data_IF_391691800290
#
_entry.id   IF_391691800290
#
_cell.length_a   1.000
_cell.length_b   1.000
_cell.length_c   1.000
_cell.angle_alpha   90.00
_cell.angle_beta   90.00
_cell.angle_gamma   90.00
#
_symmetry.space_group_name_H-M   'P 1'
#
loop_
_entity.id
_entity.type
_entity.pdbx_description
1 polymer ?
#
# COMPACT_ATOMS: atom_id res chain seq x y z
N UNK A 1 38.53 -1.38 7.11
CA UNK A 1 37.42 -1.24 8.44
C UNK A 1 36.13 -1.83 8.01
N UNK A 2 35.70 -3.53 8.28
CA UNK A 2 33.95 -3.56 7.92
C UNK A 2 33.45 -3.17 9.13
N UNK A 3 32.59 -2.34 9.17
CA UNK A 3 31.34 -2.07 9.98
C UNK A 3 30.21 -3.32 9.22
N UNK A 4 29.80 -4.25 10.50
CA UNK A 4 29.14 -5.42 9.94
C UNK A 4 27.90 -4.99 10.87
N UNK A 5 26.47 -4.53 9.68
CA UNK A 5 25.23 -4.00 10.15
C UNK A 5 24.83 -5.52 10.65
N UNK A 6 25.24 -5.56 11.78
CA UNK A 6 24.47 -6.58 12.90
C UNK A 6 22.78 -5.81 13.44
N UNK A 7 21.65 -6.55 12.94
CA UNK A 7 20.50 -5.80 13.16
C UNK A 7 19.94 -6.89 12.38
N UNK A 8 18.84 -7.79 12.80
CA UNK A 8 17.39 -7.83 12.26
C UNK A 8 16.66 -7.02 12.39
N UNK A 9 16.40 -6.16 11.57
CA UNK A 9 15.38 -5.21 11.73
C UNK A 9 14.21 -5.91 12.25
N UNK A 10 13.87 -5.17 13.27
CA UNK A 10 12.58 -5.68 13.75
C UNK A 10 11.10 -5.58 13.14
N UNK A 11 10.30 -6.06 13.62
CA UNK A 11 9.00 -6.39 12.76
C UNK A 11 8.72 -4.57 12.51
N UNK A 12 8.32 -4.47 11.66
CA UNK A 12 6.69 -2.94 11.27
C UNK A 12 6.50 -3.26 12.50
N UNK A 13 5.34 -3.73 12.75
CA UNK A 13 4.37 -3.84 13.70
C UNK A 13 4.75 -3.34 14.65
N UNK A 14 6.04 -3.69 15.83
CA UNK A 14 6.58 -3.11 16.66
C UNK A 14 7.04 -1.88 16.89
N UNK A 15 7.44 -1.01 15.42
CA UNK A 15 8.12 0.13 15.41
C UNK A 15 7.00 1.43 15.63
N UNK A 16 7.04 2.29 16.37
CA UNK A 16 6.16 3.35 16.62
C UNK A 16 6.39 4.76 14.64
N UNK A 17 5.75 4.18 13.98
CA UNK A 17 5.46 4.78 12.68
C UNK A 17 4.69 6.11 12.70
N UNK A 18 5.44 7.49 12.22
CA UNK A 18 4.99 8.48 12.12
C UNK A 18 4.36 8.42 11.15
N UNK A 19 2.77 8.35 11.41
CA UNK A 19 1.29 8.53 9.85
C UNK A 19 1.40 9.89 9.30
N UNK A 20 2.05 10.79 10.27
CA UNK A 20 2.25 12.34 9.45
C UNK A 20 2.62 12.97 8.93
N UNK A 21 4.46 11.95 9.05
CA UNK A 21 5.69 11.75 7.75
C UNK A 21 5.26 11.82 6.66
N UNK A 22 4.59 10.03 6.91
CA UNK A 22 4.52 9.68 5.84
C UNK A 22 3.81 10.06 4.74
N UNK A 23 2.36 10.82 5.55
CA UNK A 23 1.34 11.15 4.80
C UNK A 23 2.41 12.59 3.55
N UNK A 24 2.84 12.97 4.72
CA UNK A 24 3.73 14.35 3.81
C UNK A 24 4.45 14.05 2.91
N UNK A 25 4.83 12.41 3.02
CA UNK A 25 5.95 12.16 1.66
C UNK A 25 5.00 11.85 0.83
N UNK A 26 3.79 11.64 0.67
CA UNK A 26 3.15 10.70 -0.56
C UNK A 26 1.81 11.97 -1.13
N UNK A 27 2.57 12.65 -1.82
CA UNK A 27 1.57 14.05 -2.34
C UNK A 27 0.47 13.15 -3.42
N UNK A 28 -0.53 12.55 -2.47
CA UNK A 28 -2.10 12.05 -3.20
C UNK A 28 -3.12 12.74 -4.06
N UNK A 29 -2.89 13.97 -3.11
CA UNK A 29 -4.18 14.90 -2.93
C UNK A 29 -4.45 15.29 -4.40
N UNK A 30 -5.77 15.94 -4.78
CA UNK A 30 -6.26 16.46 -6.42
C UNK A 30 -6.23 17.71 -6.57
N UNK A 31 -4.99 18.41 -5.50
CA UNK A 31 -4.67 20.08 -5.62
C UNK A 31 -3.51 20.37 -6.50
N UNK A 32 -3.08 21.42 -6.96
CA UNK A 32 -2.12 21.91 -7.84
C UNK A 32 -0.96 21.80 -7.16
N UNK A 33 -0.65 22.26 -5.86
CA UNK A 33 0.53 22.38 -5.14
C UNK A 33 0.64 20.40 -4.98
N UNK A 34 0.02 19.62 -5.10
CA UNK A 34 0.01 18.12 -4.60
C UNK A 34 0.67 17.39 -6.50
N UNK A 35 -0.01 17.94 -7.48
CA UNK A 35 0.12 17.54 -8.77
C UNK A 35 1.33 18.12 -8.92
N UNK A 36 2.10 19.47 -8.24
CA UNK A 36 3.35 19.59 -8.91
C UNK A 36 4.62 18.83 -8.32
N UNK A 37 4.34 18.71 -6.71
CA UNK A 37 5.52 17.62 -6.18
C UNK A 37 5.66 16.53 -6.57
N UNK A 38 4.43 16.06 -7.15
CA UNK A 38 4.31 14.57 -7.56
C UNK A 38 4.87 14.37 -8.94
N UNK A 39 5.02 15.37 -9.95
CA UNK A 39 5.67 15.79 -10.97
C UNK A 39 7.42 15.60 -10.69
N UNK A 40 7.41 16.25 -9.80
CA UNK A 40 9.16 16.50 -9.49
C UNK A 40 9.53 15.13 -8.69
N UNK A 41 8.61 14.32 -7.68
CA UNK A 41 9.39 13.27 -7.63
C UNK A 41 8.95 12.16 -8.64
N UNK A 42 7.88 12.53 -9.59
CA UNK A 42 7.74 11.37 -10.55
C UNK A 42 9.68 11.12 -11.29
N UNK A 43 10.04 12.47 -11.43
CA UNK A 43 11.31 12.48 -12.30
C UNK A 43 12.20 12.25 -11.72
N UNK A 44 12.32 11.96 -10.28
CA UNK A 44 13.21 11.77 -8.91
C UNK A 44 13.11 10.25 -9.63
N UNK A 45 11.86 9.59 -9.60
CA UNK A 45 11.83 8.35 -9.53
C UNK A 45 12.14 7.31 -10.94
N UNK A 46 11.87 8.19 -11.84
CA UNK A 46 12.52 7.99 -13.16
C UNK A 46 14.34 8.62 -13.68
N UNK A 47 15.07 7.85 -12.92
CA UNK A 47 16.59 8.22 -13.84
C UNK A 47 17.28 7.69 -14.98
N UNK A 48 16.38 6.79 -15.55
CA UNK A 48 16.40 6.61 -17.16
C UNK A 48 15.81 7.86 -18.25
N UNK A 49 14.25 8.34 -17.74
CA UNK A 49 13.85 9.47 -18.08
C UNK A 49 12.73 8.98 -19.34
N UNK A 50 12.50 7.67 -19.38
CA UNK A 50 11.75 7.50 -20.40
C UNK A 50 9.73 7.52 -20.39
N UNK A 51 9.84 8.27 -18.92
CA UNK A 51 8.31 9.05 -18.79
C UNK A 51 7.59 7.72 -18.40
N UNK A 52 8.08 6.45 -17.53
CA UNK A 52 7.15 4.97 -16.59
C UNK A 52 7.89 4.37 -15.84
N UNK A 53 7.96 4.14 -14.70
CA UNK A 53 8.53 3.91 -13.63
C UNK A 53 7.95 2.08 -13.67
N UNK A 54 9.42 1.53 -13.58
CA UNK A 54 9.16 -0.25 -13.62
C UNK A 54 9.08 0.11 -12.09
N UNK A 55 8.73 -1.27 -11.60
CA UNK A 55 8.88 -2.13 -10.27
C UNK A 55 9.98 -1.35 -9.51
N UNK A 56 11.56 -1.82 -10.00
CA UNK A 56 12.48 -1.62 -9.63
C UNK A 56 12.91 -0.15 -8.72
N UNK A 57 12.45 0.82 -10.19
CA UNK A 57 13.06 2.12 -10.30
C UNK A 57 11.39 2.63 -9.08
N UNK A 58 10.70 2.11 -8.57
CA UNK A 58 9.61 2.37 -7.63
C UNK A 58 10.15 1.83 -6.06
N UNK A 59 10.95 0.46 -6.03
CA UNK A 59 11.33 0.39 -5.08
C UNK A 59 12.68 1.22 -4.87
N UNK A 60 13.46 1.21 -5.88
CA UNK A 60 14.63 2.18 -5.53
C UNK A 60 14.02 3.94 -5.15
N UNK A 61 13.26 4.02 -5.61
CA UNK A 61 12.78 5.72 -5.32
C UNK A 61 11.66 5.96 -3.94
N UNK A 62 11.54 4.85 -3.82
CA UNK A 62 10.63 4.49 -1.95
C UNK A 62 11.65 4.44 -0.74
N UNK A 63 13.14 4.09 -1.54
CA UNK A 63 14.01 4.01 -0.35
C UNK A 63 14.78 4.97 -0.34
N UNK A 64 15.34 5.96 -1.71
CA UNK A 64 16.21 6.55 -1.74
C UNK A 64 15.64 8.26 -1.74
N UNK A 65 14.30 8.33 -2.17
CA UNK A 65 13.76 9.19 -2.27
C UNK A 65 12.72 9.91 -1.18
N UNK A 66 11.72 8.94 -0.67
CA UNK A 66 10.89 9.22 -0.22
C UNK A 66 11.09 8.74 1.83
N UNK A 67 12.59 7.85 1.28
CA UNK A 67 13.43 7.39 2.90
C UNK A 67 12.01 7.23 4.30
N UNK A 68 11.33 6.33 3.05
CA UNK A 68 10.07 5.62 4.74
C UNK A 68 10.62 4.58 4.91
N UNK A 69 11.93 4.74 5.96
CA UNK A 69 12.86 3.32 6.33
C UNK A 69 11.80 2.69 7.32
N UNK A 70 10.66 3.33 8.15
CA UNK A 70 10.22 2.17 9.25
C UNK A 70 9.06 2.11 8.74
N UNK A 71 8.59 2.31 7.04
CA UNK A 71 7.76 1.09 6.63
C UNK A 71 8.10 0.29 5.29
N UNK A 72 9.48 0.72 4.46
CA UNK A 72 10.07 0.26 3.60
C UNK A 72 10.42 -1.17 3.56
N UNK A 73 10.45 -1.89 4.86
CA UNK A 73 10.70 -3.09 4.51
C UNK A 73 9.36 -4.03 3.98
N UNK A 74 8.24 -3.50 3.57
CA UNK A 74 7.16 -3.97 3.92
C UNK A 74 7.01 -4.25 2.06
N UNK A 75 7.92 -5.17 1.54
CA UNK A 75 7.64 -5.40 -0.11
C UNK A 75 6.13 -6.03 -0.20
N UNK A 76 5.27 -7.05 0.19
CA UNK A 76 4.09 -7.06 -0.05
C UNK A 76 3.02 -5.82 -0.20
N UNK A 77 3.23 -4.46 0.73
CA UNK A 77 2.30 -4.21 0.45
C UNK A 77 2.75 -3.07 -0.67
N UNK A 78 4.18 -2.55 -0.56
CA UNK A 78 4.45 -2.45 -2.34
C UNK A 78 4.49 -2.72 -3.66
N UNK A 79 4.02 -4.14 -3.55
CA UNK A 79 3.94 -5.16 -4.43
C UNK A 79 2.54 -4.91 -4.60
N UNK A 80 1.40 -5.38 -3.79
CA UNK A 80 -0.13 -4.91 -3.55
C UNK A 80 -0.43 -3.26 -4.09
N UNK A 81 0.38 -2.06 -3.42
CA UNK A 81 -0.47 -0.85 -4.07
C UNK A 81 0.69 -0.79 -5.40
N UNK A 82 1.54 -1.32 -6.43
CA UNK A 82 1.37 -1.26 -7.27
C UNK A 82 0.48 -2.09 -8.09
N UNK A 83 -0.03 -2.84 -7.77
CA UNK A 83 -0.91 -3.68 -8.74
C UNK A 83 -2.51 -3.23 -8.81
N UNK A 84 -2.46 -2.23 -7.49
CA UNK A 84 -3.73 -1.69 -7.26
C UNK A 84 -3.47 -0.40 -8.15
N UNK A 85 -2.84 0.43 -8.27
CA UNK A 85 -2.56 1.38 -9.43
C UNK A 85 -3.04 1.06 -10.83
N UNK A 86 -2.00 0.01 -11.54
CA UNK A 86 -2.24 -0.75 -12.43
C UNK A 86 -3.69 -0.78 -13.15
N UNK A 87 -4.27 -1.64 -11.97
CA UNK A 87 -5.67 -1.63 -12.00
C UNK A 87 -6.70 -0.96 -12.29
N UNK A 88 -6.44 0.03 -11.77
CA UNK A 88 -7.04 1.56 -12.09
C UNK A 88 -6.81 2.62 -12.89
N UNK A 89 -5.37 2.38 -13.52
CA UNK A 89 -5.27 2.84 -15.11
C UNK A 89 -5.97 1.93 -15.91
N UNK A 90 -5.97 0.48 -15.88
CA UNK A 90 -6.25 -0.08 -17.05
C UNK A 90 -8.13 0.17 -17.41
N UNK A 91 -8.70 0.56 -15.98
CA UNK A 91 -9.92 1.28 -16.12
C UNK A 91 -10.42 2.66 -16.69
N UNK A 92 -8.95 3.12 -16.37
CA UNK A 92 -9.47 4.35 -16.66
C UNK A 92 -9.23 4.52 -18.36
N UNK A 93 -7.95 3.87 -19.06
CA UNK A 93 -7.69 3.87 -20.07
C UNK A 93 -8.56 3.12 -21.24
N UNK A 94 -9.16 1.69 -20.76
CA UNK A 94 -10.18 1.38 -21.61
C UNK A 94 -10.86 1.91 -21.39
N UNK A 95 -11.75 2.95 -21.16
CA UNK A 95 -13.03 3.98 -21.37
C UNK A 95 -12.12 4.91 -23.17
N UNK A 96 -11.28 5.24 -22.45
CA UNK A 96 -10.26 5.79 -23.77
C UNK A 96 -9.88 5.56 -24.88
N UNK A 97 -9.91 4.10 -25.17
CA UNK A 97 -9.57 3.35 -26.17
C UNK A 97 -7.56 3.13 -26.55
N UNK A 98 -6.91 3.54 -25.39
CA UNK A 98 -5.61 3.68 -25.59
C UNK A 98 -4.69 2.53 -25.14
N UNK A 99 -3.38 2.24 -26.03
CA UNK A 99 -2.56 1.54 -25.63
C UNK A 99 -2.27 1.26 -24.29
N UNK A 100 -2.19 0.39 -23.37
CA UNK A 100 -1.73 0.08 -21.98
C UNK A 100 -0.76 -0.41 -21.76
N UNK A 101 -0.07 -0.35 -20.72
CA UNK A 101 1.78 -0.88 -20.89
C UNK A 101 1.37 -1.18 -19.15
N UNK A 102 1.27 -2.87 -19.40
CA UNK A 102 1.03 -3.41 -17.98
C UNK A 102 1.91 -3.55 -17.07
N UNK A 103 3.39 -3.29 -17.04
CA UNK A 103 4.59 -3.43 -16.80
C UNK A 103 5.33 -2.47 -16.19
N UNK A 104 4.81 -1.06 -16.70
CA UNK A 104 4.96 0.14 -16.11
C UNK A 104 4.12 0.89 -15.40
N UNK A 105 4.35 1.31 -14.28
CA UNK A 105 3.50 2.59 -13.99
C UNK A 105 4.05 4.15 -14.52
N UNK A 106 2.90 4.53 -15.44
CA UNK A 106 2.58 6.22 -15.92
C UNK A 106 2.34 7.15 -14.67
N UNK A 107 2.71 8.58 -15.14
CA UNK A 107 2.62 9.51 -14.60
C UNK A 107 1.16 9.48 -13.82
N UNK A 108 -0.13 9.27 -14.32
CA UNK A 108 -1.41 9.45 -14.17
C UNK A 108 -1.77 8.33 -12.92
N UNK A 109 -1.27 7.17 -13.25
CA UNK A 109 -0.85 6.06 -12.63
C UNK A 109 0.15 6.21 -11.19
N UNK A 110 1.06 7.11 -11.11
CA UNK A 110 1.61 7.57 -10.23
C UNK A 110 0.72 8.07 -8.57
N UNK A 111 -0.20 8.75 -8.68
CA UNK A 111 -0.78 9.16 -8.01
C UNK A 111 -1.83 8.44 -6.93
N UNK A 112 -2.52 7.43 -7.84
CA UNK A 112 -2.76 6.16 -7.44
C UNK A 112 -2.13 4.88 -6.67
N UNK A 113 -1.06 5.06 -7.18
CA UNK A 113 0.64 4.19 -6.80
C UNK A 113 0.97 5.00 -4.92
N UNK A 114 0.70 6.18 -4.88
CA UNK A 114 0.62 7.09 -3.44
C UNK A 114 0.25 6.66 -2.77
N UNK A 115 -1.14 6.73 -3.22
CA UNK A 115 -2.86 6.38 -2.59
C UNK A 115 -2.36 4.69 -1.73
N UNK A 116 -2.46 4.16 -2.98
CA UNK A 116 -2.32 2.46 -2.46
C UNK A 116 -0.91 2.34 -1.53
N UNK A 117 0.50 2.94 -1.89
CA UNK A 117 0.94 2.86 -0.89
C UNK A 117 0.49 3.12 0.57
N UNK A 118 0.21 4.51 0.82
CA UNK A 118 -0.25 5.08 1.77
C UNK A 118 -1.41 3.73 2.90
N UNK A 119 -2.00 3.55 1.69
CA UNK A 119 -2.96 2.53 2.38
C UNK A 119 -2.54 1.03 2.74
N UNK A 120 -1.70 0.64 1.83
CA UNK A 120 -1.20 -0.85 1.99
C UNK A 120 0.29 -0.87 3.39
N UNK A 121 0.40 0.41 3.23
CA UNK A 121 1.70 0.17 4.55
C UNK A 121 0.44 0.14 5.95
N UNK A 122 -0.25 1.22 5.69
CA UNK A 122 -1.18 0.74 6.91
C UNK A 122 -1.74 -0.85 7.24
N UNK A 123 -2.47 -0.90 6.25
CA UNK A 123 -2.48 -2.75 5.98
C UNK A 123 -1.51 -3.79 6.75
N UNK A 124 -0.31 -3.77 6.47
CA UNK A 124 0.65 -4.14 6.21
C UNK A 124 1.27 -4.09 8.24
N UNK A 125 1.43 -2.94 8.50
CA UNK A 125 1.77 -2.71 9.66
C UNK A 125 0.24 -3.45 11.12
N UNK A 126 -0.68 -3.61 10.41
CA UNK A 126 -1.88 -4.19 11.27
C UNK A 126 -1.74 -5.53 10.78
N UNK A 127 -1.58 -5.99 10.15
CA UNK A 127 -1.09 -7.67 9.57
C UNK A 127 -0.24 -7.85 10.50
N UNK A 128 1.29 -7.47 10.28
CA UNK A 128 2.31 -7.54 11.43
C UNK A 128 2.56 -7.32 12.57
N UNK A 129 1.50 -7.10 13.21
CA UNK A 129 0.92 -6.69 14.33
C UNK A 129 0.25 -8.08 15.15
N UNK A 130 -0.88 -8.39 14.42
CA UNK A 130 -1.72 -9.61 14.09
C UNK A 130 -0.87 -10.91 14.12
N UNK A 131 0.24 -10.62 13.20
CA UNK A 131 1.25 -12.64 13.37
C UNK A 131 2.14 -12.03 14.16
N UNK A 132 1.77 -12.97 15.25
CA UNK A 132 2.53 -13.01 16.83
C UNK A 132 3.45 -13.94 16.65
N UNK A 133 3.26 -15.11 15.97
CA UNK A 133 4.37 -16.15 15.49
C UNK A 133 5.35 -15.73 14.47
N UNK A 134 5.20 -14.57 13.55
CA UNK A 134 5.79 -14.18 12.34
C UNK A 134 5.98 -14.97 11.09
N UNK A 135 4.97 -15.76 11.17
CA UNK A 135 5.03 -17.15 9.91
C UNK A 135 4.67 -16.53 8.59
N UNK A 136 3.93 -14.90 8.81
CA UNK A 136 3.50 -13.91 7.64
C UNK A 136 2.18 -14.29 7.07
N UNK A 137 1.58 -15.26 7.76
CA UNK A 137 -0.12 -15.56 8.14
C UNK A 137 -0.66 -14.98 9.71
N UNK A 138 -2.02 -15.04 9.74
CA UNK A 138 -2.34 -14.84 11.08
C UNK A 138 -3.69 -16.11 10.98
N UNK A 139 -3.57 -17.30 12.22
CA UNK A 139 -4.36 -17.45 12.15
C UNK A 139 -5.59 -17.59 13.16
N UNK A 140 -6.50 -18.57 12.96
CA UNK A 140 -7.71 -18.12 13.88
C UNK A 140 -7.54 -17.17 15.75
N UNK A 141 -6.45 -17.94 15.90
CA UNK A 141 -6.39 -17.61 17.53
C UNK A 141 -5.52 -16.16 17.82
N UNK A 142 -4.87 -16.05 16.73
CA UNK A 142 -3.86 -14.26 16.42
C UNK A 142 -4.94 -13.53 16.04
N UNK A 143 -5.69 -13.94 15.09
CA UNK A 143 -7.09 -13.24 14.66
C UNK A 143 -8.01 -12.35 15.51
N UNK A 144 -8.25 -13.70 16.43
CA UNK A 144 -9.33 -13.35 17.45
C UNK A 144 -8.72 -12.11 18.80
N UNK A 145 -7.47 -12.38 18.84
CA UNK A 145 -6.40 -11.66 19.54
C UNK A 145 -6.42 -10.09 18.88
N UNK A 146 -6.43 -9.84 17.63
CA UNK A 146 -5.85 -8.81 16.91
C UNK A 146 -7.47 -8.08 16.80
N UNK A 147 -8.63 -8.64 17.36
CA UNK A 147 -9.75 -8.03 17.23
C UNK A 147 -10.26 -6.43 18.15
N UNK A 148 -9.44 -6.66 19.22
CA UNK A 148 -9.38 -5.18 19.59
C UNK A 148 -8.35 -4.17 19.19
N UNK A 149 -7.18 -4.72 18.60
CA UNK A 149 -6.12 -3.61 17.46
C UNK A 149 -7.24 -3.47 16.24
N UNK A 150 -7.89 -4.17 15.45
CA UNK A 150 -8.55 -3.68 14.75
C UNK A 150 -9.78 -2.89 14.85
N UNK A 151 -10.38 -2.97 16.29
CA UNK A 151 -11.29 -1.82 16.81
C UNK A 151 -10.93 -0.47 16.26
N UNK A 152 -9.63 -0.06 16.95
CA UNK A 152 -8.96 1.15 17.49
C UNK A 152 -8.39 1.56 15.85
N UNK A 153 -8.59 1.00 14.49
CA UNK A 153 -8.55 1.00 13.17
C UNK A 153 -10.29 1.28 12.23
N UNK A 154 -10.34 1.83 13.30
CA UNK A 154 -12.27 1.53 13.04
C UNK A 154 -12.69 0.55 12.34
N UNK A 155 -12.33 -1.24 12.17
CA UNK A 155 -12.82 -2.00 11.88
C UNK A 155 -13.38 -2.73 13.40
N UNK A 156 -14.53 -3.01 13.01
CA UNK A 156 -15.60 -3.58 14.30
C UNK A 156 -15.94 -5.04 13.51
N UNK A 157 -15.25 -5.90 14.46
CA UNK A 157 -15.25 -7.28 14.20
C UNK A 157 -16.53 -7.82 15.87
N UNK A 158 -18.20 -8.46 15.01
CA UNK A 158 -18.74 -9.10 15.93
C UNK A 158 -18.53 -10.40 16.45
N UNK A 159 -18.59 -11.16 15.01
CA UNK A 159 -18.00 -12.55 15.35
C UNK A 159 -16.81 -12.82 14.69
N UNK A 160 -15.71 -13.07 15.52
CA UNK A 160 -14.14 -13.20 14.80
C UNK A 160 -14.13 -14.79 14.30
N UNK A 161 -14.71 -15.32 14.22
CA UNK A 161 -14.38 -17.16 13.83
C UNK A 161 -15.35 -17.06 12.05
N UNK A 162 -16.83 -16.31 12.26
CA UNK A 162 -17.38 -15.87 10.90
C UNK A 162 -16.63 -15.34 9.94
N UNK A 163 -15.92 -14.14 10.61
CA UNK A 163 -14.78 -12.79 9.69
C UNK A 163 -13.90 -13.33 9.11
N UNK A 164 -13.25 -14.48 10.21
CA UNK A 164 -11.91 -15.22 9.88
C UNK A 164 -12.23 -16.12 8.66
N UNK A 165 -13.43 -16.79 8.45
CA UNK A 165 -13.99 -17.64 7.40
C UNK A 165 -14.15 -16.82 5.56
N UNK A 166 -14.34 -15.52 6.38
CA UNK A 166 -14.75 -14.70 5.09
C UNK A 166 -13.63 -13.80 4.73
N UNK A 167 -12.39 -13.73 5.12
CA UNK A 167 -11.09 -13.19 4.85
C UNK A 167 -10.17 -14.58 4.31
N UNK A 168 -10.30 -15.37 4.85
CA UNK A 168 -9.69 -16.86 4.39
C UNK A 168 -10.23 -17.20 3.19
N UNK A 169 -10.38 -16.75 2.03
CA UNK A 169 -10.45 -16.70 0.78
C UNK A 169 -10.09 -18.43 -0.26
N UNK A 170 -9.19 -18.73 0.27
CA UNK A 170 -8.53 -20.14 -0.26
C UNK A 170 -8.77 -21.12 0.77
N UNK A 171 -9.56 -20.42 1.82
CA UNK A 171 -9.60 -22.10 3.03
C UNK A 171 -8.49 -22.57 3.79
N UNK A 172 -6.85 -22.32 3.82
CA UNK A 172 -5.91 -22.96 4.01
C UNK A 172 -6.01 -22.57 5.13
N UNK A 173 -7.22 -22.01 6.03
CA UNK A 173 -6.76 -22.14 7.72
C UNK A 173 -6.17 -21.05 8.60
N UNK A 174 -5.68 -20.26 7.49
CA UNK A 174 -4.75 -19.45 7.87
C UNK A 174 -4.91 -17.88 6.67
N UNK A 175 -5.10 -16.83 7.35
CA UNK A 175 -5.20 -15.52 6.26
C UNK A 175 -3.64 -14.54 5.68
N UNK A 176 -3.40 -14.99 4.74
CA UNK A 176 -2.61 -14.73 3.86
C UNK A 176 -2.69 -12.63 4.07
N UNK A 177 -1.61 -11.74 3.93
CA UNK A 177 -1.58 -10.55 4.28
C UNK A 177 -2.62 -9.85 2.68
N UNK A 178 -2.05 -10.87 1.13
CA UNK A 178 -3.41 -10.18 0.42
C UNK A 178 -4.99 -10.54 0.49
N UNK A 179 -4.96 -11.86 1.36
CA UNK A 179 -6.66 -11.75 2.14
C UNK A 179 -6.87 -10.71 2.98
N UNK A 180 -6.28 -10.67 4.13
CA UNK A 180 -6.65 -9.50 5.03
C UNK A 180 -6.37 -7.91 4.21
N UNK A 181 -5.37 -7.55 3.43
CA UNK A 181 -5.48 -6.44 2.79
C UNK A 181 -6.94 -6.14 1.60
N UNK A 182 -7.12 -7.33 1.00
CA UNK A 182 -8.72 -7.72 -0.15
C UNK A 182 -9.49 -7.24 0.95
N UNK A 183 -9.74 -7.56 2.25
CA UNK A 183 -10.73 -7.59 2.93
C UNK A 183 -10.75 -6.42 3.79
N UNK A 184 -10.03 -6.03 3.86
CA UNK A 184 -9.55 -4.38 4.64
C UNK A 184 -9.90 -3.13 3.84
N UNK A 185 -9.49 -3.38 2.31
CA UNK A 185 -10.28 -2.45 1.46
C UNK A 185 -11.33 -2.19 1.27
N UNK A 186 -12.59 -3.64 1.39
CA UNK A 186 -13.32 -3.77 1.15
C UNK A 186 -14.61 -2.74 2.67
N UNK A 187 -13.77 -3.13 3.15
CA UNK A 187 -14.37 -2.10 5.01
C UNK A 187 -14.12 -1.13 4.63
N UNK A 188 -12.65 -0.43 4.06
CA UNK A 188 -12.39 0.52 4.25
C UNK A 188 -12.67 1.64 2.50
N UNK A 189 -13.49 1.10 1.36
CA UNK A 189 -13.53 1.20 0.26
C UNK A 189 -14.78 2.47 0.08
N UNK A 190 -15.21 2.94 1.13
CA UNK A 190 -15.79 4.03 1.06
C UNK A 190 -15.38 5.30 1.24
N UNK A 191 -14.22 5.48 0.66
CA UNK A 191 -13.87 6.69 0.75
C UNK A 191 -13.03 6.94 -0.57
N UNK A 192 -14.06 7.86 -1.29
CA UNK A 192 -14.25 8.60 -2.76
C UNK A 192 -14.61 7.67 -4.06
N UNK A 193 -15.44 7.50 -4.24
CA UNK A 193 -16.08 7.09 -5.77
C UNK A 193 -16.61 8.45 -6.42
N UNK A 194 -15.81 10.09 -6.38
CA UNK A 194 -16.21 11.07 -6.90
C UNK A 194 -15.09 11.41 -7.86
N UNK A 195 -15.84 11.34 -9.21
CA UNK A 195 -15.72 11.66 -10.31
C UNK A 195 -14.71 12.53 -10.39
N UNK A 196 -14.16 12.10 -11.50
CA UNK A 196 -12.62 13.18 -11.88
C UNK A 196 -13.11 14.28 -13.04
N UNK A 197 -13.03 15.05 -11.78
CA UNK A 197 -13.75 16.55 -12.14
C UNK A 197 -13.08 17.06 -13.14
N UNK A 198 -13.78 17.15 -14.54
CA UNK A 198 -13.16 17.35 -15.73
C UNK A 198 -12.55 18.75 -15.68
N UNK A 199 -11.24 18.68 -15.88
CA UNK A 199 -10.29 20.27 -16.52
C UNK A 199 -11.14 20.81 -17.09
N UNK A 200 -12.02 21.54 -17.16
CA UNK A 200 -11.95 22.74 -18.09
C UNK A 200 -10.95 23.72 -17.75
N UNK A 201 -10.37 23.45 -19.27
CA UNK A 201 -9.25 24.60 -19.96
C UNK A 201 -8.18 24.02 -18.97
#
# INVERSE_FOLDING_TARGET
MASARSGKSGRVGDRKIDWKEVNAKLPYQRDKQSKKLRMKMFKSFDPNGNGHLSLAEIDKGLRDVLRLDDVFDCKPAIMRAYHAAKNKGKSSKKKKGGKFNEDFVEFFEFRYLLKSLRQYFEYWVMFDRADTDDDNRIDLGEFKKAVPLMKLWGVNITDPAKTFKQVDKDGGGKILFSEFASWAIKKSLDLDDDIDVEEDD
#
